data_IF_918620062573
#
_entry.id   IF_918620062573
#
_cell.length_a   1.000
_cell.length_b   1.000
_cell.length_c   1.000
_cell.angle_alpha   90.00
_cell.angle_beta   90.00
_cell.angle_gamma   90.00
#
_symmetry.space_group_name_H-M   'P 1'
#
loop_
_entity.id
_entity.type
_entity.pdbx_description
1 polymer ?
#
# COMPACT_ATOMS: atom_id res chain seq x y z
N UNK A 1 11.94 17.94 -26.55
CA UNK A 1 11.01 16.99 -26.63
C UNK A 1 10.60 16.39 -24.68
N UNK A 2 10.46 17.26 -23.93
CA UNK A 2 9.67 16.80 -22.29
C UNK A 2 9.30 15.30 -22.35
N UNK A 3 9.85 14.28 -21.72
CA UNK A 3 8.90 13.07 -21.43
C UNK A 3 7.41 13.87 -20.72
N UNK A 4 6.59 12.58 -20.94
CA UNK A 4 5.03 13.10 -20.90
C UNK A 4 4.88 12.38 -19.85
N UNK A 5 5.52 11.44 -19.04
CA UNK A 5 6.11 10.58 -17.59
C UNK A 5 6.14 11.15 -17.12
N UNK A 6 5.68 11.61 -15.51
CA UNK A 6 6.02 12.26 -14.45
C UNK A 6 6.75 10.90 -14.05
N UNK A 7 7.84 11.79 -13.16
CA UNK A 7 9.04 10.89 -12.83
C UNK A 7 8.45 10.09 -11.56
N UNK A 8 9.03 9.20 -11.36
CA UNK A 8 8.50 8.03 -9.61
C UNK A 8 9.13 9.03 -8.74
N UNK A 9 7.76 8.73 -7.58
CA UNK A 9 8.38 9.57 -6.68
C UNK A 9 8.69 8.09 -5.37
N UNK A 10 9.53 8.47 -4.60
CA UNK A 10 10.04 7.23 -4.28
C UNK A 10 9.91 7.65 -2.38
N UNK A 11 9.62 6.83 -1.00
CA UNK A 11 9.21 7.59 -0.01
C UNK A 11 9.85 6.21 1.35
N UNK A 12 10.78 6.00 1.84
CA UNK A 12 11.08 5.69 2.52
C UNK A 12 11.26 5.84 4.30
N UNK A 13 10.83 5.26 5.03
CA UNK A 13 10.63 5.18 6.30
C UNK A 13 10.88 3.64 7.12
N UNK A 14 11.60 4.26 7.76
CA UNK A 14 12.26 2.74 8.96
C UNK A 14 12.22 3.64 10.78
N UNK A 15 11.73 2.88 11.43
CA UNK A 15 11.23 3.01 12.34
C UNK A 15 11.54 1.95 13.61
N UNK A 16 11.87 1.44 14.45
CA UNK A 16 12.08 0.33 15.04
C UNK A 16 11.14 -1.24 14.54
N UNK A 17 10.09 -0.94 14.92
CA UNK A 17 9.11 -2.31 14.04
C UNK A 17 8.30 -2.00 12.89
N UNK A 18 9.13 -0.76 11.92
CA UNK A 18 8.06 -0.83 11.09
C UNK A 18 9.15 -0.11 10.31
N UNK A 19 9.12 -1.16 8.77
CA UNK A 19 10.02 -0.57 7.27
C UNK A 19 8.79 -0.81 5.75
N UNK A 20 8.97 0.36 6.04
CA UNK A 20 8.20 0.96 4.28
C UNK A 20 8.96 2.11 3.53
N UNK A 21 9.04 0.84 2.32
CA UNK A 21 9.61 1.72 1.26
C UNK A 21 8.50 1.58 -0.12
N UNK A 22 7.69 2.63 -0.10
CA UNK A 22 7.56 3.12 -1.18
C UNK A 22 8.09 3.30 -2.64
N UNK A 23 7.20 3.15 -4.05
CA UNK A 23 7.48 3.84 -5.12
C UNK A 23 5.84 4.43 -5.85
N UNK A 24 5.96 5.29 -5.83
CA UNK A 24 4.85 5.42 -6.68
C UNK A 24 5.13 5.99 -8.20
N UNK A 25 4.52 5.75 -9.20
CA UNK A 25 4.45 5.90 -10.78
C UNK A 25 3.30 6.59 -11.48
N UNK A 26 2.81 7.78 -11.24
CA UNK A 26 1.89 8.87 -12.08
C UNK A 26 1.78 8.23 -13.31
N UNK A 27 1.09 7.47 -14.31
CA UNK A 27 0.80 6.78 -15.46
C UNK A 27 -0.26 7.87 -15.77
N UNK A 28 -0.95 8.64 -15.36
CA UNK A 28 -2.16 9.55 -16.30
C UNK A 28 -2.72 10.21 -14.96
N UNK A 29 -3.56 11.19 -15.57
CA UNK A 29 -4.40 11.55 -14.51
C UNK A 29 -5.27 10.68 -13.86
N UNK A 30 -5.26 10.60 -12.54
CA UNK A 30 -6.43 9.79 -11.74
C UNK A 30 -5.69 8.38 -11.69
N UNK A 31 -4.64 8.36 -12.36
CA UNK A 31 -4.23 6.56 -12.35
C UNK A 31 -2.77 6.46 -11.69
N UNK A 32 -2.57 6.07 -10.70
CA UNK A 32 -0.97 5.64 -10.52
C UNK A 32 -0.79 4.06 -10.15
N UNK A 33 0.22 4.33 -10.15
CA UNK A 33 0.48 2.91 -9.94
C UNK A 33 1.40 2.89 -8.69
N UNK A 34 1.07 1.85 -7.44
CA UNK A 34 2.10 1.95 -6.21
C UNK A 34 2.43 0.58 -5.55
N UNK A 35 3.69 0.88 -5.73
CA UNK A 35 4.70 -0.75 -5.15
C UNK A 35 4.61 -0.44 -3.53
N UNK A 36 4.62 -1.10 -2.66
CA UNK A 36 4.63 -0.90 -1.15
C UNK A 36 5.81 -2.20 -0.91
N UNK A 37 6.46 -2.16 -0.38
CA UNK A 37 7.29 -3.04 0.88
C UNK A 37 7.60 -2.49 2.44
N UNK A 38 6.24 -3.42 2.77
CA UNK A 38 6.32 -2.84 4.23
C UNK A 38 6.33 -4.29 5.07
N UNK A 39 7.32 -3.59 6.08
CA UNK A 39 7.27 -4.85 6.83
C UNK A 39 6.78 -4.35 8.57
N UNK A 40 6.08 -5.24 9.19
CA UNK A 40 5.10 -4.38 10.34
C UNK A 40 5.68 -5.33 11.61
N UNK A 41 6.69 -5.53 12.08
CA UNK A 41 7.01 -6.52 13.76
C UNK A 41 6.61 -5.92 14.80
N UNK A 42 5.87 -4.52 15.03
CA UNK A 42 5.44 -3.92 16.09
C UNK A 42 3.70 -3.82 16.27
N UNK A 43 3.43 -3.61 17.83
CA UNK A 43 1.93 -3.95 17.69
C UNK A 43 0.89 -2.57 17.12
N UNK A 44 1.81 -1.45 16.84
CA UNK A 44 0.95 -0.77 16.16
C UNK A 44 0.48 -0.68 14.69
N UNK A 45 -0.58 -0.38 14.05
CA UNK A 45 -0.79 -0.57 12.38
C UNK A 45 -0.18 0.61 11.91
N UNK A 46 0.38 -0.10 10.44
CA UNK A 46 0.49 1.32 9.59
C UNK A 46 -0.76 2.00 8.58
N UNK A 47 -0.67 2.75 8.67
CA UNK A 47 -1.74 3.76 7.66
C UNK A 47 -1.34 4.60 6.51
N UNK A 48 -1.68 4.47 5.57
CA UNK A 48 -1.33 5.04 4.28
C UNK A 48 -2.52 5.87 3.76
N UNK A 49 -2.64 7.37 3.80
CA UNK A 49 -3.53 8.08 3.39
C UNK A 49 -3.49 8.29 2.58
N UNK A 50 -4.83 8.94 1.87
CA UNK A 50 -4.74 9.31 0.13
C UNK A 50 -5.72 10.88 0.73
N UNK A 51 -5.06 11.30 -0.92
CA UNK A 51 -6.04 12.85 -0.45
C UNK A 51 -7.22 12.83 -0.30
N UNK A 52 -8.08 12.08 -1.58
CA UNK A 52 -9.27 11.50 -1.70
C UNK A 52 -9.60 10.03 -2.05
N UNK A 53 -10.87 9.38 -2.31
CA UNK A 53 -11.18 8.18 -2.44
C UNK A 53 -11.08 7.84 -3.60
N UNK A 54 -9.98 6.83 -3.27
CA UNK A 54 -9.85 5.93 -4.66
C UNK A 54 -10.21 4.45 -4.29
N UNK A 55 -10.49 3.98 -5.68
CA UNK A 55 -10.03 2.57 -6.08
C UNK A 55 -8.94 1.82 -6.02
N UNK A 56 -9.04 1.01 -5.23
CA UNK A 56 -7.48 0.31 -4.71
C UNK A 56 -7.51 -1.24 -5.54
N UNK A 57 -6.84 -1.37 -6.55
CA UNK A 57 -6.42 -2.86 -6.91
C UNK A 57 -5.30 -2.93 -6.54
N UNK A 58 -5.51 -4.25 -5.53
CA UNK A 58 -4.31 -4.52 -5.22
C UNK A 58 -3.89 -5.73 -5.53
N UNK A 59 -2.56 -6.55 -5.26
CA UNK A 59 -2.14 -7.60 -5.40
C UNK A 59 -1.22 -8.02 -4.50
N UNK A 60 -0.76 -8.96 -3.90
CA UNK A 60 0.36 -9.59 -3.03
C UNK A 60 1.14 -9.95 -3.60
N UNK A 61 2.45 -9.43 -3.94
CA UNK A 61 3.86 -10.22 -4.49
C UNK A 61 4.17 -11.31 -3.57
N UNK A 62 4.52 -11.19 -2.48
CA UNK A 62 5.43 -12.06 -1.69
C UNK A 62 4.93 -11.79 0.11
N UNK A 63 5.02 -12.78 0.75
CA UNK A 63 4.98 -12.58 2.01
C UNK A 63 3.11 -13.21 2.40
N UNK A 64 2.62 -12.37 3.71
CA UNK A 64 1.46 -11.86 3.71
C UNK A 64 1.09 -10.21 4.62
N UNK A 65 0.13 -9.97 4.48
CA UNK A 65 -0.61 -8.98 4.86
C UNK A 65 -2.03 -8.87 5.49
N UNK A 66 -2.46 -8.33 6.81
CA UNK A 66 -3.53 -8.40 6.95
C UNK A 66 -3.94 -7.00 6.74
N UNK A 67 -5.15 -6.62 6.06
CA UNK A 67 -5.59 -5.73 5.82
C UNK A 67 -6.79 -5.08 6.41
N UNK A 68 -7.07 -3.93 7.14
CA UNK A 68 -8.93 -3.36 7.27
C UNK A 68 -9.55 -3.40 5.94
N UNK A 69 -10.53 -3.53 6.15
CA UNK A 69 -11.92 -3.00 5.06
C UNK A 69 -12.56 -1.60 5.64
N UNK A 70 -13.35 -1.05 5.18
CA UNK A 70 -13.95 -0.16 5.41
C UNK A 70 -15.02 -0.68 6.49
N UNK A 71 -15.81 -1.70 6.76
CA UNK A 71 -16.48 -2.55 7.09
C UNK A 71 -16.02 -3.46 8.43
N UNK A 72 -15.08 -3.03 8.88
CA UNK A 72 -14.41 -3.34 10.22
C UNK A 72 -13.95 -4.85 10.20
N UNK A 73 -14.06 -5.45 9.33
CA UNK A 73 -13.44 -6.75 8.77
C UNK A 73 -12.06 -6.71 8.54
N UNK A 74 -11.11 -7.53 9.33
CA UNK A 74 -9.71 -7.77 9.07
C UNK A 74 -9.84 -9.26 8.04
N UNK A 75 -8.99 -8.70 6.88
CA UNK A 75 -8.64 -10.28 6.04
C UNK A 75 -7.29 -10.37 5.97
N UNK A 76 -6.75 -11.58 6.22
CA UNK A 76 -5.31 -11.83 5.88
C UNK A 76 -5.34 -12.39 4.15
N UNK A 77 -4.60 -11.60 3.42
CA UNK A 77 -4.35 -11.77 1.99
C UNK A 77 -2.76 -12.47 2.23
N UNK A 78 -2.55 -13.70 1.61
CA UNK A 78 -1.39 -14.15 1.60
C UNK A 78 -0.68 -13.82 0.08
N UNK A 79 0.22 -14.38 -0.48
CA UNK A 79 1.34 -14.13 -1.65
C UNK A 79 -0.22 -14.80 -2.83
N UNK A 80 -0.02 -14.29 -4.01
CA UNK A 80 -0.45 -14.53 -5.33
C UNK A 80 -2.46 -14.25 -4.98
N UNK A 81 -2.45 -13.78 -3.80
CA UNK A 81 -3.63 -12.81 -4.12
C UNK A 81 -4.10 -11.83 -4.49
N UNK A 82 -4.97 -11.18 -4.98
CA UNK A 82 -5.51 -9.88 -5.54
C UNK A 82 -6.60 -9.51 -4.71
N UNK A 83 -7.08 -8.28 -4.19
CA UNK A 83 -7.50 -7.53 -3.37
C UNK A 83 -7.89 -6.44 -3.98
N UNK A 84 -10.10 -6.41 -3.73
CA UNK A 84 -9.89 -4.63 -4.31
C UNK A 84 -10.82 -3.89 -3.18
N UNK A 85 -10.13 -2.22 -2.85
CA UNK A 85 -11.11 -1.45 -1.80
C UNK A 85 -11.33 -0.53 -2.38
N UNK A 86 -12.74 0.60 -2.25
CA UNK A 86 -12.58 1.76 -2.32
C UNK A 86 -12.42 2.15 -1.31
N UNK A 87 -11.49 3.62 -1.05
CA UNK A 87 -11.14 4.07 0.59
C UNK A 87 -10.15 4.67 0.40
N UNK A 88 -10.39 6.12 1.20
CA UNK A 88 -9.17 7.41 1.36
C UNK A 88 -7.80 6.69 2.21
N UNK A 89 -7.55 5.65 2.83
CA UNK A 89 -6.89 4.60 3.42
C UNK A 89 -6.22 3.52 2.94
N UNK A 90 -5.06 2.58 3.11
CA UNK A 90 -4.74 1.13 3.52
C UNK A 90 -4.26 1.93 4.76
N UNK A 91 -5.03 0.27 5.44
CA UNK A 91 -4.48 0.14 6.86
C UNK A 91 -4.17 -1.64 6.96
N UNK A 92 -2.98 -0.97 7.46
CA UNK A 92 -2.06 -2.07 7.56
C UNK A 92 -2.01 -2.83 8.74
N UNK A 93 -2.34 -4.20 9.39
CA UNK A 93 -2.40 -4.40 10.64
C UNK A 93 -1.06 -5.37 11.22
N UNK A 94 -0.38 -6.41 10.53
CA UNK A 94 0.69 -6.82 10.35
C UNK A 94 0.94 -7.43 8.93
N UNK A 95 2.24 -7.58 9.21
CA UNK A 95 2.50 -8.07 7.80
C UNK A 95 3.50 -9.30 8.12
N UNK A 96 3.89 -10.53 7.13
CA UNK A 96 5.05 -11.51 7.09
C UNK A 96 6.50 -11.27 7.30
N UNK A 97 7.46 -11.12 7.87
CA UNK A 97 8.68 -11.13 7.64
C UNK A 97 9.00 -11.61 5.52
#
# INVERSE_FOLDING_TARGET
>A
MKCPFHKPQTLNWKEDAVQLAVRLIPLKSGLDHLSLNLKIDGPLPVRIEFGERTLILGFITSGWAKLHHTTDSIEKLESDQWYQLSSNELHFDRTSS
#
